data_IF_978627435449
#
_entry.id   IF_978627435449
#
_cell.length_a   1.000
_cell.length_b   1.000
_cell.length_c   1.000
_cell.angle_alpha   90.00
_cell.angle_beta   90.00
_cell.angle_gamma   90.00
#
_symmetry.space_group_name_H-M   'P 1'
#
loop_
_entity.id
_entity.type
_entity.pdbx_description
1 polymer ?
#
# COMPACT_ATOMS: atom_id res chain seq x y z
N UNK A 1 -16.71 -3.99 -0.17
CA UNK A 1 -15.76 -4.34 -0.76
C UNK A 1 -14.48 -3.93 -0.14
N UNK A 2 -13.24 -4.63 0.32
CA UNK A 2 -12.34 -3.97 0.49
C UNK A 2 -11.22 -4.07 -0.29
N UNK A 3 -10.45 -3.60 -1.17
CA UNK A 3 -9.37 -3.00 -1.95
C UNK A 3 -7.94 -3.63 -0.98
N UNK A 4 -7.47 -4.15 -1.28
CA UNK A 4 -5.69 -4.54 -1.36
C UNK A 4 -4.93 -4.43 -2.24
N UNK A 5 -3.98 -3.57 -2.31
CA UNK A 5 -3.00 -3.46 -2.93
C UNK A 5 -1.74 -3.60 -2.64
N UNK A 6 -0.69 -4.25 -3.74
CA UNK A 6 0.84 -5.09 -3.52
C UNK A 6 -0.33 -6.17 -2.64
N UNK A 7 -1.24 -7.06 -3.47
CA UNK A 7 -2.06 -8.32 -2.82
C UNK A 7 -1.21 -9.39 -3.42
N UNK A 8 -0.86 -9.53 -4.54
CA UNK A 8 0.11 -11.14 -4.39
C UNK A 8 1.74 -10.83 -3.53
N UNK A 9 2.22 -9.51 -2.84
CA UNK A 9 3.40 -9.65 -2.14
C UNK A 9 3.08 -10.53 -1.21
N UNK A 10 3.95 -10.61 -0.32
CA UNK A 10 3.96 -11.51 1.18
C UNK A 10 2.81 -11.23 2.09
N UNK A 11 2.92 -9.75 2.47
CA UNK A 11 1.85 -9.57 3.61
C UNK A 11 0.27 -9.53 2.97
N UNK A 12 0.42 -8.69 1.52
CA UNK A 12 -0.99 -8.80 1.24
C UNK A 12 -1.80 -10.06 0.81
N UNK A 13 -1.11 -11.03 0.59
CA UNK A 13 -1.76 -12.09 0.24
C UNK A 13 -2.28 -12.78 1.75
N UNK A 14 -1.40 -12.74 2.80
CA UNK A 14 -2.13 -13.42 3.87
C UNK A 14 -3.50 -11.93 4.48
N UNK A 15 -2.66 -11.00 4.30
CA UNK A 15 -4.04 -9.97 4.54
C UNK A 15 -5.69 -10.06 3.70
N UNK A 16 -5.32 -10.97 2.08
CA UNK A 16 -6.85 -11.62 1.39
C UNK A 16 -7.17 -12.66 1.79
N UNK A 17 -6.11 -13.62 2.59
CA UNK A 17 -6.59 -14.96 2.81
C UNK A 17 -7.67 -14.63 4.04
N UNK A 18 -6.94 -13.55 5.68
CA UNK A 18 -7.43 -13.16 6.15
C UNK A 18 -8.94 -12.52 6.42
N UNK A 19 -9.19 -11.91 4.94
CA UNK A 19 -10.10 -11.00 4.83
C UNK A 19 -11.16 -11.86 4.23
N UNK A 20 -11.08 -12.47 3.30
CA UNK A 20 -11.43 -13.86 2.65
C UNK A 20 -12.19 -15.09 3.81
N UNK A 21 -11.73 -15.55 4.83
CA UNK A 21 -11.76 -16.44 5.88
C UNK A 21 -13.05 -15.42 6.43
N UNK A 22 -12.95 -14.54 7.06
CA UNK A 22 -14.25 -13.35 7.12
C UNK A 22 -14.92 -13.27 6.86
N UNK A 23 -15.00 -13.47 5.83
CA UNK A 23 -16.41 -13.44 4.27
C UNK A 23 -16.19 -12.45 4.01
N UNK A 24 -15.54 -11.84 3.97
CA UNK A 24 -15.46 -10.36 2.98
C UNK A 24 -14.92 -10.30 1.72
N UNK A 25 -15.36 -9.39 0.39
CA UNK A 25 -15.82 -9.46 -0.55
C UNK A 25 -14.38 -8.61 -1.28
N UNK A 26 -12.67 -9.24 -1.65
CA UNK A 26 -11.36 -8.40 -1.90
C UNK A 26 -11.82 -8.20 -3.36
N UNK A 27 -10.98 -6.82 -3.49
CA UNK A 27 -10.10 -6.71 -4.79
C UNK A 27 -8.58 -6.64 -4.34
N UNK A 28 -7.98 -7.59 -5.18
CA UNK A 28 -6.55 -7.07 -5.05
C UNK A 28 -5.82 -6.32 -6.28
N UNK A 29 -4.93 -5.90 -6.11
CA UNK A 29 -4.03 -4.95 -7.12
C UNK A 29 -2.29 -5.09 -6.93
N UNK A 30 -2.44 -6.10 -7.98
CA UNK A 30 -0.65 -5.91 -8.05
C UNK A 30 -0.07 -6.12 -9.80
N UNK A 31 0.77 -5.41 -9.57
CA UNK A 31 1.45 -5.41 -11.21
C UNK A 31 2.80 -6.16 -10.73
N UNK A 32 2.71 -7.33 -10.31
CA UNK A 32 3.48 -8.59 -10.22
C UNK A 32 5.10 -8.10 -11.00
N UNK A 33 5.66 -6.76 -10.48
CA UNK A 33 7.02 -6.12 -10.57
C UNK A 33 7.85 -7.46 -10.39
N UNK A 34 8.95 -7.86 -11.09
CA UNK A 34 10.27 -8.10 -10.90
C UNK A 34 11.54 -7.88 -10.03
N UNK A 35 10.94 -7.20 -8.98
CA UNK A 35 11.62 -6.87 -7.65
C UNK A 35 11.85 -7.65 -6.97
N UNK A 36 11.01 -9.58 -6.67
CA UNK A 36 12.00 -10.29 -6.88
C UNK A 36 10.78 -10.97 -7.63
N UNK A 37 11.22 -12.78 -7.65
CA UNK A 37 10.46 -13.32 -8.95
C UNK A 37 9.26 -13.20 -8.69
N UNK A 38 8.75 -13.21 -10.27
CA UNK A 38 7.02 -13.10 -10.27
C UNK A 38 6.33 -14.49 -9.68
N UNK A 39 6.86 -15.77 -10.16
CA UNK A 39 6.64 -17.35 -9.52
C UNK A 39 6.38 -16.80 -8.01
N UNK A 40 6.98 -16.48 -7.41
CA UNK A 40 6.53 -15.97 -5.73
C UNK A 40 4.76 -15.60 -5.77
N UNK A 41 4.53 -14.59 -6.55
CA UNK A 41 3.79 -13.62 -6.77
C UNK A 41 2.79 -14.40 -6.98
N UNK A 42 2.55 -15.13 -7.97
CA UNK A 42 1.94 -16.38 -8.54
C UNK A 42 1.32 -16.94 -7.48
N UNK A 43 2.61 -17.85 -6.86
CA UNK A 43 1.93 -18.88 -5.61
C UNK A 43 1.44 -18.48 -4.54
N UNK A 44 1.85 -16.83 -4.36
CA UNK A 44 1.27 -16.41 -3.01
C UNK A 44 -0.57 -16.03 -3.32
N UNK A 45 -0.85 -16.20 -4.87
CA UNK A 45 -2.21 -15.79 -4.90
C UNK A 45 -2.84 -16.98 -5.31
N UNK A 46 -2.25 -18.36 -5.15
CA UNK A 46 -2.99 -19.65 -6.35
C UNK A 46 -3.86 -19.97 -5.95
N UNK A 47 -4.55 -20.02 -4.70
CA UNK A 47 -5.38 -20.52 -3.66
C UNK A 47 -6.76 -19.23 -3.83
N UNK A 48 -6.23 -17.87 -3.46
CA UNK A 48 -7.24 -17.08 -3.37
C UNK A 48 -8.15 -16.71 -4.64
N UNK A 49 -7.33 -17.00 -5.62
CA UNK A 49 -7.98 -16.89 -7.62
C UNK A 49 -9.50 -18.12 -7.45
N UNK A 50 -8.94 -19.51 -6.64
CA UNK A 50 -10.02 -19.89 -6.75
C UNK A 50 -11.43 -19.56 -6.00
N UNK A 51 -11.57 -18.31 -5.58
CA UNK A 51 -12.50 -17.58 -4.71
C UNK A 51 -13.35 -16.78 -5.17
N UNK A 52 -14.72 -17.49 -5.65
CA UNK A 52 -15.45 -16.30 -6.00
C UNK A 52 -15.45 -14.96 -5.00
N UNK A 53 -15.29 -15.02 -3.81
CA UNK A 53 -15.06 -13.53 -3.01
C UNK A 53 -13.35 -12.50 -3.33
N UNK A 54 -12.89 -13.15 -4.53
CA UNK A 54 -11.44 -12.39 -4.49
C UNK A 54 -11.67 -12.01 -6.01
N UNK A 55 -11.42 -11.06 -6.26
CA UNK A 55 -11.21 -10.12 -7.80
C UNK A 55 -9.75 -9.48 -7.90
N UNK A 56 -8.55 -9.97 -8.49
CA UNK A 56 -7.39 -9.86 -8.82
C UNK A 56 -6.88 -8.83 -10.17
N UNK A 57 -6.43 -7.17 -9.87
CA UNK A 57 -6.46 -6.62 -11.02
C UNK A 57 -4.83 -6.62 -11.27
N UNK A 58 -4.16 -7.20 -12.07
CA UNK A 58 -2.83 -6.92 -12.58
C UNK A 58 -2.81 -5.57 -13.15
N UNK A 59 -2.67 -4.47 -12.18
CA UNK A 59 -2.71 -2.87 -12.59
C UNK A 59 -1.53 -2.10 -11.43
N UNK A 60 -0.63 -0.86 -12.31
CA UNK A 60 0.22 -0.19 -11.37
C UNK A 60 -0.60 0.62 -10.63
N UNK A 61 -0.57 0.58 -9.61
CA UNK A 61 -1.18 2.21 -9.12
C UNK A 61 -0.51 3.42 -9.20
N UNK A 62 0.14 3.43 -10.26
CA UNK A 62 0.87 4.80 -10.69
C UNK A 62 -0.41 5.12 -11.56
N UNK A 63 -0.82 3.59 -12.83
CA UNK A 63 -1.69 4.21 -13.83
C UNK A 63 -3.29 4.67 -13.06
N UNK A 64 -3.36 5.90 -13.33
CA UNK A 64 -4.63 6.83 -12.78
C UNK A 64 -5.62 6.30 -13.62
N UNK A 65 -5.31 6.12 -14.89
CA UNK A 65 -6.99 5.81 -15.60
C UNK A 65 -7.43 3.87 -14.89
N UNK A 66 -6.50 2.98 -14.80
CA UNK A 66 -7.09 1.92 -14.45
C UNK A 66 -7.03 2.25 -13.55
N UNK A 67 -6.34 3.17 -12.31
CA UNK A 67 -7.86 3.12 -10.91
C UNK A 67 -8.58 3.62 -11.17
N UNK A 68 -9.24 4.67 -11.79
CA UNK A 68 -10.27 5.53 -11.60
C UNK A 68 -11.63 4.01 -12.70
N UNK A 69 -10.94 3.06 -13.47
CA UNK A 69 -11.65 2.02 -13.93
C UNK A 69 -12.05 1.02 -13.26
N UNK A 70 -11.22 0.57 -12.03
CA UNK A 70 -11.50 -0.55 -10.57
C UNK A 70 -12.43 0.72 -9.67
N UNK A 71 -12.82 1.73 -9.86
CA UNK A 71 -13.11 2.32 -8.61
C UNK A 71 -14.80 2.43 -8.92
N UNK A 72 -14.54 2.71 -10.68
CA UNK A 72 -16.16 2.96 -11.57
C UNK A 72 -16.71 1.52 -11.41
N UNK A 73 -16.22 0.53 -11.65
CA UNK A 73 -16.60 -1.18 -11.75
C UNK A 73 -16.93 -1.58 -10.23
N UNK A 74 -16.23 -1.17 -8.88
CA UNK A 74 -16.22 -2.19 -8.08
C UNK A 74 -17.03 -1.01 -6.73
N UNK A 75 -17.59 -1.29 -5.86
CA UNK A 75 -18.39 -0.69 -4.80
C UNK A 75 -17.59 -0.72 -3.60
N UNK A 76 -16.10 -0.23 -3.20
CA UNK A 76 -14.92 0.02 -2.43
C UNK A 76 -15.36 1.08 -1.61
N UNK A 77 -15.18 0.09 -0.19
CA UNK A 77 -15.49 0.93 0.75
C UNK A 77 -14.24 1.13 2.06
N UNK A 78 -13.58 -0.02 1.70
CA UNK A 78 -12.44 0.89 2.50
C UNK A 78 -10.90 0.01 1.66
N UNK A 79 -9.76 0.31 2.01
CA UNK A 79 -8.06 0.15 1.46
C UNK A 79 -7.57 0.16 2.41
N UNK A 80 -6.97 -1.04 1.95
CA UNK A 80 -5.37 -1.56 2.63
C UNK A 80 -4.18 -1.54 1.72
N UNK A 81 -3.86 -0.48 2.00
CA UNK A 81 -2.71 -0.20 0.73
C UNK A 81 -1.22 -0.63 1.32
N UNK A 82 -0.17 -1.48 0.63
CA UNK A 82 0.38 -2.12 0.81
C UNK A 82 1.46 -2.30 -0.35
N UNK A 83 1.29 -1.74 -1.63
CA UNK A 83 1.75 -1.54 -2.77
C UNK A 83 2.88 -0.65 -2.40
N UNK A 84 4.44 -1.03 -2.31
CA UNK A 84 5.16 -0.28 -2.29
C UNK A 84 6.18 -1.02 -2.81
N UNK A 85 7.64 -0.08 -3.51
CA UNK A 85 8.81 -0.66 -3.74
C UNK A 85 9.71 -0.87 -2.43
N UNK A 86 9.65 -1.50 -1.86
CA UNK A 86 10.22 -2.01 -0.33
C UNK A 86 12.08 -2.37 -0.41
N UNK A 87 13.07 -2.19 1.00
CA UNK A 87 14.40 -2.17 1.00
C UNK A 87 15.07 -1.17 1.17
N UNK A 88 15.57 -1.13 2.29
CA UNK A 88 16.56 0.11 2.65
C UNK A 88 18.04 0.24 1.45
N UNK A 89 18.47 -0.98 0.97
CA UNK A 89 20.09 -1.04 0.62
C UNK A 89 19.73 -0.71 -0.85
N UNK A 90 18.29 -1.75 -1.54
CA UNK A 90 18.49 -1.15 -2.91
C UNK A 90 17.78 0.23 -3.19
N UNK A 91 17.27 0.99 -2.12
CA UNK A 91 16.53 2.17 -2.55
C UNK A 91 18.08 3.27 -2.34
N UNK A 92 18.90 2.88 -2.17
CA UNK A 92 20.30 4.08 -2.05
C UNK A 92 21.16 4.08 -3.28
N UNK A 93 20.56 3.03 -4.10
CA UNK A 93 20.65 2.39 -5.77
C UNK A 93 20.00 3.38 -6.65
N UNK A 94 18.41 3.38 -6.42
CA UNK A 94 17.14 3.32 -7.48
C UNK A 94 16.31 4.71 -6.68
N UNK A 95 16.76 5.40 -6.20
CA UNK A 95 15.93 6.42 -5.29
C UNK A 95 14.60 6.79 -6.03
N UNK A 96 14.84 7.47 -7.46
CA UNK A 96 13.77 7.65 -8.32
C UNK A 96 13.02 7.02 -8.21
N UNK A 97 12.84 5.46 -8.28
CA UNK A 97 11.86 4.16 -8.20
C UNK A 97 11.33 4.46 -7.21
N UNK A 98 11.85 4.17 -6.31
CA UNK A 98 11.19 4.46 -5.04
C UNK A 98 10.28 5.92 -4.84
N UNK A 99 10.62 6.75 -5.13
CA UNK A 99 9.75 7.90 -5.05
C UNK A 99 8.37 7.98 -6.10
N UNK A 100 9.08 7.50 -7.30
CA UNK A 100 7.84 7.47 -8.02
C UNK A 100 6.91 6.18 -7.72
N UNK A 101 7.38 4.56 -7.75
CA UNK A 101 6.16 3.78 -7.08
C UNK A 101 5.77 3.93 -5.55
N UNK A 102 6.50 4.29 -4.54
CA UNK A 102 5.73 4.83 -3.05
C UNK A 102 4.99 6.23 -3.37
N UNK A 103 6.06 7.21 -3.36
CA UNK A 103 5.16 8.23 -3.20
C UNK A 103 4.10 8.49 -4.21
N UNK A 104 4.14 8.61 -5.30
CA UNK A 104 3.13 8.84 -6.24
C UNK A 104 2.08 7.62 -6.65
N UNK A 105 2.41 6.60 -6.32
CA UNK A 105 1.51 5.23 -5.93
C UNK A 105 0.64 6.05 -4.89
N UNK A 106 1.20 6.19 -3.35
CA UNK A 106 -0.23 6.45 -2.60
C UNK A 106 -0.66 7.69 -2.99
N UNK A 107 -0.18 8.58 -3.38
CA UNK A 107 -1.23 9.76 -4.04
C UNK A 107 -1.95 9.48 -4.31
N UNK A 108 -1.89 8.66 -5.42
CA UNK A 108 -2.64 8.29 -6.42
C UNK A 108 -4.27 7.38 -5.68
N UNK A 109 -3.70 6.64 -4.68
CA UNK A 109 -4.57 6.16 -4.11
C UNK A 109 -5.66 6.87 -3.14
N UNK A 110 -5.04 7.64 -2.64
CA UNK A 110 -5.74 8.78 -1.48
C UNK A 110 -6.51 9.72 -2.11
N UNK A 111 -6.22 10.11 -3.53
CA UNK A 111 -6.97 10.79 -4.52
C UNK A 111 -8.33 10.07 -5.19
N UNK A 112 -7.88 8.67 -5.68
CA UNK A 112 -9.01 7.73 -5.81
C UNK A 112 -9.97 7.61 -4.35
N UNK A 113 -9.30 7.60 -3.55
CA UNK A 113 -10.12 7.15 -2.21
C UNK A 113 -11.19 8.61 -1.69
N UNK A 114 -10.56 9.96 -2.22
CA UNK A 114 -11.12 11.08 -2.11
C UNK A 114 -12.23 11.13 -2.85
N UNK A 115 -11.69 10.65 -4.18
CA UNK A 115 -13.01 11.26 -5.63
C UNK A 115 -14.14 10.04 -5.05
N UNK A 116 -13.93 9.20 -4.81
CA UNK A 116 -15.16 7.89 -4.43
C UNK A 116 -15.40 7.67 -2.87
N UNK A 117 -15.30 8.78 -2.28
CA UNK A 117 -15.79 9.33 -0.88
C UNK A 117 -15.55 7.86 0.03
N UNK A 118 -14.29 7.49 -0.04
CA UNK A 118 -13.74 6.35 0.88
C UNK A 118 -13.62 6.66 2.19
N UNK A 119 -14.08 6.36 3.41
CA UNK A 119 -13.60 7.12 4.69
C UNK A 119 -12.47 6.17 5.41
N UNK A 120 -12.33 4.56 4.50
CA UNK A 120 -11.97 4.14 5.62
C UNK A 120 -10.59 3.79 5.26
N UNK A 121 -9.13 4.30 5.57
CA UNK A 121 -7.46 3.82 4.63
C UNK A 121 -6.71 3.28 6.05
N UNK A 122 -5.73 2.16 5.41
CA UNK A 122 -4.79 1.84 6.50
C UNK A 122 -3.53 1.86 4.87
N UNK A 123 -2.68 2.43 5.49
CA UNK A 123 -1.32 2.64 4.98
C UNK A 123 -0.31 1.69 5.61
N UNK A 124 0.52 0.62 5.20
CA UNK A 124 1.38 0.22 5.21
C UNK A 124 2.70 0.83 5.11
N UNK A 125 3.03 1.22 6.22
CA UNK A 125 4.59 1.94 6.94
C UNK A 125 5.82 1.24 6.85
N UNK A 126 6.19 1.50 7.92
CA UNK A 126 7.37 1.16 8.06
C UNK A 126 8.80 1.32 9.16
N UNK A 127 9.07 0.58 9.90
CA UNK A 127 10.18 0.96 10.80
C UNK A 127 11.29 1.76 10.14
N UNK A 128 11.78 1.64 8.93
CA UNK A 128 12.89 2.73 8.49
C UNK A 128 12.07 4.12 9.01
N UNK A 129 11.15 4.55 9.12
CA UNK A 129 10.86 5.76 9.31
C UNK A 129 11.50 6.70 10.43
N UNK A 130 12.05 5.58 11.36
CA UNK A 130 12.51 6.21 12.45
C UNK A 130 13.88 6.53 11.91
N UNK A 131 14.28 6.09 11.25
CA UNK A 131 15.99 6.45 11.01
C UNK A 131 16.82 5.93 11.43
N UNK A 132 17.64 7.07 11.98
CA UNK A 132 18.82 6.88 12.83
C UNK A 132 18.23 6.48 14.61
N UNK A 133 17.54 6.85 14.89
CA UNK A 133 17.06 6.58 15.98
C UNK A 133 17.42 5.31 17.27
N UNK A 134 18.06 5.63 17.41
CA UNK A 134 18.90 4.48 18.71
C UNK A 134 18.02 3.82 19.99
N UNK A 135 16.96 4.34 20.14
CA UNK A 135 16.18 4.02 21.34
C UNK A 135 15.06 2.80 21.06
N UNK A 136 15.61 1.96 21.71
CA UNK A 136 14.60 0.69 21.89
C UNK A 136 13.98 0.41 23.02
N UNK A 137 12.67 0.22 22.55
CA UNK A 137 11.94 -0.40 21.63
C UNK A 137 11.70 1.03 21.30
N UNK A 138 11.15 1.21 19.78
CA UNK A 138 10.88 2.55 19.10
C UNK A 138 9.23 2.38 19.85
N UNK A 139 8.64 3.69 19.61
CA UNK A 139 7.64 4.17 20.29
C UNK A 139 7.20 5.28 19.02
N UNK A 140 5.56 5.33 18.72
CA UNK A 140 4.74 6.16 17.65
C UNK A 140 4.86 7.14 18.36
N UNK A 141 5.43 7.96 19.57
CA UNK A 141 6.02 9.10 19.94
C UNK A 141 6.97 9.64 20.12
N UNK A 142 7.64 8.94 19.46
CA UNK A 142 9.49 9.27 18.72
C UNK A 142 9.23 9.97 17.84
N UNK A 143 10.25 11.63 17.64
CA UNK A 143 10.04 11.55 16.39
C UNK A 143 11.04 11.07 15.25
N UNK A 144 10.57 11.10 13.94
CA UNK A 144 10.65 10.59 12.86
C UNK A 144 11.28 11.82 11.78
N UNK A 145 12.22 12.78 11.72
CA UNK A 145 12.41 13.70 11.48
C UNK A 145 13.86 13.31 10.35
N UNK A 146 14.62 12.41 11.05
CA UNK A 146 15.84 12.17 10.05
C UNK A 146 16.02 10.69 9.75
N UNK A 147 15.39 10.74 8.09
CA UNK A 147 16.15 9.47 7.42
C UNK A 147 16.80 9.11 7.03
N UNK A 148 17.56 8.03 6.89
CA UNK A 148 18.66 7.50 6.39
C UNK A 148 18.57 6.79 5.88
N UNK A 149 17.60 6.52 4.71
CA UNK A 149 17.71 6.01 3.60
C UNK A 149 16.49 6.88 2.77
N UNK A 150 16.62 6.62 1.48
CA UNK A 150 15.33 6.95 0.47
C UNK A 150 14.23 5.88 0.77
N UNK A 151 14.18 5.36 1.07
CA UNK A 151 12.99 4.30 1.10
C UNK A 151 12.14 4.73 2.71
N UNK A 152 13.25 4.87 3.25
CA UNK A 152 12.48 5.92 4.86
C UNK A 152 11.91 7.12 4.53
N UNK A 153 12.65 7.85 3.61
CA UNK A 153 12.28 8.94 3.27
C UNK A 153 10.65 8.92 2.46
N UNK A 154 10.54 7.90 1.62
CA UNK A 154 9.51 8.16 0.67
C UNK A 154 8.56 7.03 1.46
N UNK A 155 8.48 6.36 2.42
CA UNK A 155 7.29 5.62 3.70
C UNK A 155 6.82 6.71 4.10
N UNK A 156 7.82 7.69 5.42
CA UNK A 156 7.87 9.10 6.03
C UNK A 156 6.95 9.79 4.83
N UNK A 157 7.10 10.22 3.90
CA UNK A 157 6.48 11.46 3.18
C UNK A 157 5.13 10.72 2.53
N UNK A 158 5.04 9.57 2.69
CA UNK A 158 3.27 8.91 2.72
C UNK A 158 2.38 9.40 4.20
N UNK A 159 3.24 8.86 5.07
CA UNK A 159 2.48 9.23 6.37
C UNK A 159 1.89 10.25 6.68
N UNK A 160 2.83 11.54 5.79
CA UNK A 160 2.57 12.77 5.94
C UNK A 160 1.64 13.33 5.10
N UNK A 161 1.81 12.89 3.77
CA UNK A 161 0.47 12.80 2.68
C UNK A 161 -1.15 12.45 3.78
N UNK A 162 -0.94 10.83 4.58
CA UNK A 162 -2.03 10.27 4.66
C UNK A 162 -2.31 11.05 5.91
N UNK A 163 -1.78 12.35 6.65
CA UNK A 163 -1.87 13.38 7.78
C UNK A 163 -2.79 14.43 6.98
N UNK A 164 -2.14 14.71 5.81
CA UNK A 164 -2.53 15.83 4.97
C UNK A 164 -4.24 15.30 4.33
N UNK A 165 -4.35 14.15 3.86
CA UNK A 165 -5.61 13.63 3.28
C UNK A 165 -6.69 13.93 4.40
N UNK A 166 -5.97 13.36 5.74
CA UNK A 166 -7.35 12.70 6.87
C UNK A 166 -7.74 14.62 7.04
N UNK A 167 -6.88 15.07 7.62
CA UNK A 167 -6.83 16.76 8.13
C UNK A 167 -7.78 17.48 7.01
N UNK A 168 -7.53 17.38 5.49
CA UNK A 168 -8.44 18.11 4.81
C UNK A 168 -9.49 17.37 3.96
N UNK A 169 -10.18 16.35 3.95
CA UNK A 169 -10.73 15.59 3.41
C UNK A 169 -11.41 14.52 4.63
N UNK A 170 -11.25 14.40 5.74
CA UNK A 170 -11.78 13.79 7.07
C UNK A 170 -11.81 12.08 6.37
N UNK A 171 -10.96 11.68 5.67
CA UNK A 171 -10.39 10.15 5.87
C UNK A 171 -9.56 9.70 6.93
N UNK A 172 -9.99 8.65 7.53
CA UNK A 172 -9.62 8.36 8.89
C UNK A 172 -8.35 7.07 8.41
N UNK A 173 -7.52 7.54 8.45
CA UNK A 173 -6.25 6.50 8.19
C UNK A 173 -5.49 6.39 9.30
N UNK A 174 -4.77 4.84 9.51
CA UNK A 174 -4.19 4.66 9.95
C UNK A 174 -2.85 3.83 9.55
N UNK A 175 -1.50 4.50 9.69
CA UNK A 175 -0.41 4.03 9.51
C UNK A 175 0.23 3.66 9.97
N UNK A 176 0.44 1.89 9.91
CA UNK A 176 0.98 1.10 10.83
C UNK A 176 2.69 0.42 10.16
#
# INVERSE_FOLDING_TARGET
>A
MILVTGAAGFIGSHVCEALIKEKKQVIGIDNFNSYYSPKIKESNIETLKQHNSFTLYREDIKNIDSLKNIFKDNKIEKIIHLAARVGVRPSISMPEAYVKDNIQGTLNMLESAKENGIKNFVFGSSSSVYGGNKKIPFSENDEVNSQISPYGFTKRSCELLCNTYHNLYGINIACL
#
